data_IF_862497755412
#
_entry.id   IF_862497755412
#
_cell.length_a   1.000
_cell.length_b   1.000
_cell.length_c   1.000
_cell.angle_alpha   90.00
_cell.angle_beta   90.00
_cell.angle_gamma   90.00
#
_symmetry.space_group_name_H-M   'P 1'
#
loop_
_entity.id
_entity.type
_entity.pdbx_description
1 polymer ?
#
# COMPACT_ATOMS: atom_id res chain seq x y z
N UNK A 1 -5.12 26.19 2.96
CA UNK A 1 -4.75 24.72 3.33
C UNK A 1 -6.29 24.62 3.53
N UNK A 2 -6.32 23.09 3.55
CA UNK A 2 -8.48 22.31 3.62
C UNK A 2 -7.89 20.84 4.52
N UNK A 3 -9.66 20.53 4.45
CA UNK A 3 -9.51 19.37 5.40
C UNK A 3 -9.41 18.20 3.72
N UNK A 4 -9.46 16.46 3.94
CA UNK A 4 -9.68 15.60 3.34
C UNK A 4 -10.76 14.57 3.83
N UNK A 5 -11.69 14.27 3.85
CA UNK A 5 -12.55 13.33 3.92
C UNK A 5 -12.12 11.90 3.00
N UNK A 6 -11.40 11.94 2.45
CA UNK A 6 -11.18 10.63 0.78
C UNK A 6 -10.53 9.80 1.38
N UNK A 7 -11.46 8.05 1.35
CA UNK A 7 -11.41 7.27 1.47
C UNK A 7 -10.60 6.81 -0.04
N UNK A 8 -10.00 6.03 -0.39
CA UNK A 8 -9.24 5.17 -1.41
C UNK A 8 -9.49 3.76 -0.89
N UNK A 9 -9.99 3.24 -1.75
CA UNK A 9 -9.95 1.94 -1.66
C UNK A 9 -10.11 1.41 -3.62
N UNK A 10 -9.62 0.36 -3.63
CA UNK A 10 -9.53 -0.45 -4.77
C UNK A 10 -10.96 -0.08 -5.83
N UNK A 11 -10.48 0.18 -7.41
CA UNK A 11 -11.24 1.01 -8.18
C UNK A 11 -11.17 2.46 -8.14
N UNK A 12 -10.05 2.95 -7.52
CA UNK A 12 -9.87 4.62 -7.50
C UNK A 12 -9.45 4.89 -8.55
N UNK A 13 -9.40 5.70 -9.41
CA UNK A 13 -8.31 6.40 -10.60
C UNK A 13 -7.64 6.71 -9.98
N UNK A 14 -6.35 6.58 -10.23
CA UNK A 14 -5.43 8.08 -9.72
C UNK A 14 -4.88 9.19 -10.59
N UNK A 15 -5.18 10.53 -10.15
CA UNK A 15 -5.04 11.61 -11.30
C UNK A 15 -3.51 12.56 -11.05
N UNK A 16 -2.83 11.99 -9.75
CA UNK A 16 -1.45 12.88 -9.59
C UNK A 16 -0.62 12.20 -8.87
N UNK A 17 -0.85 10.88 -8.86
CA UNK A 17 0.24 9.96 -8.17
C UNK A 17 1.02 8.61 -9.21
N UNK A 18 1.96 8.79 -9.66
CA UNK A 18 2.13 7.55 -10.96
C UNK A 18 3.05 6.84 -9.58
N UNK A 19 3.53 6.98 -8.80
CA UNK A 19 4.28 6.09 -7.83
C UNK A 19 3.89 6.13 -6.30
N UNK A 20 4.09 5.01 -6.04
CA UNK A 20 3.76 5.00 -4.40
C UNK A 20 5.21 4.72 -3.34
N UNK A 21 5.88 5.10 -2.77
CA UNK A 21 6.92 4.81 -1.59
C UNK A 21 6.11 4.65 -0.56
N UNK A 22 6.10 3.60 0.47
CA UNK A 22 5.18 3.22 1.66
C UNK A 22 5.58 2.14 2.27
N UNK A 23 5.80 1.92 3.41
CA UNK A 23 5.58 0.62 4.53
C UNK A 23 4.60 -0.63 4.07
N UNK A 24 5.28 -1.27 5.01
CA UNK A 24 3.75 -2.26 4.35
C UNK A 24 3.30 -2.66 5.81
N UNK A 25 2.01 -2.13 5.26
CA UNK A 25 1.05 -2.46 6.07
C UNK A 25 0.06 -3.52 6.82
N UNK A 26 -0.85 -3.99 7.94
CA UNK A 26 -1.46 -4.64 8.57
C UNK A 26 -2.18 -5.33 7.48
N UNK A 27 -2.72 -6.06 7.34
CA UNK A 27 -4.03 -6.70 6.55
C UNK A 27 -5.28 -6.64 7.07
N UNK A 28 -6.40 -5.87 6.38
CA UNK A 28 -7.63 -4.98 7.10
C UNK A 28 -7.34 -3.68 7.29
N UNK A 29 -5.73 -2.95 6.96
CA UNK A 29 -6.11 -1.37 7.25
C UNK A 29 -6.49 -0.69 6.44
N UNK A 30 -6.70 0.79 6.74
CA UNK A 30 -7.09 1.60 5.35
C UNK A 30 -5.75 1.55 4.03
N UNK A 31 -4.81 1.83 5.29
CA UNK A 31 -3.47 1.62 4.27
C UNK A 31 -3.76 0.71 3.43
N UNK A 32 -3.88 -0.79 3.52
CA UNK A 32 -3.71 -1.62 3.01
C UNK A 32 -4.55 -1.50 1.47
N UNK A 33 -5.85 -1.19 1.92
CA UNK A 33 -6.88 -0.75 1.23
C UNK A 33 -6.53 0.11 0.05
N UNK A 34 -5.50 1.68 0.67
CA UNK A 34 -5.26 2.49 -0.27
C UNK A 34 -3.90 1.92 -0.98
N UNK A 35 -3.01 0.86 -0.62
CA UNK A 35 -1.61 -0.32 -1.29
C UNK A 35 -2.50 -0.47 -2.14
N UNK A 36 -3.52 -2.00 -2.19
CA UNK A 36 -4.79 -2.53 -2.92
C UNK A 36 -5.49 -1.48 -4.54
N UNK A 37 -5.58 -0.23 -3.92
CA UNK A 37 -5.77 0.08 -4.89
C UNK A 37 -4.80 1.14 -6.06
N UNK A 38 -3.76 1.39 -5.39
CA UNK A 38 -2.84 1.22 -6.35
C UNK A 38 -2.05 0.42 -7.39
N UNK A 39 -1.95 -1.09 -6.40
CA UNK A 39 -1.23 -1.79 -7.16
C UNK A 39 -1.81 -3.50 -7.52
N UNK A 40 -3.22 -3.23 -7.10
CA UNK A 40 -3.81 -4.26 -7.08
C UNK A 40 -3.78 -5.64 -5.92
N UNK A 41 -4.99 -6.12 -5.60
CA UNK A 41 -4.98 -7.14 -4.36
C UNK A 41 -4.25 -8.18 -4.47
N UNK A 42 -3.89 -8.83 -5.89
CA UNK A 42 -3.56 -10.12 -6.21
C UNK A 42 -1.73 -9.86 -6.21
N UNK A 43 -1.37 -8.67 -6.62
CA UNK A 43 0.05 -8.65 -6.97
C UNK A 43 0.64 -8.35 -5.13
N UNK A 44 -0.01 -7.27 -4.80
CA UNK A 44 0.14 -6.91 -3.24
C UNK A 44 0.51 -7.83 -2.40
N UNK A 45 -0.68 -9.01 -2.42
CA UNK A 45 -0.66 -10.21 -1.60
C UNK A 45 1.02 -11.08 -1.94
N UNK A 46 1.41 -11.30 -3.30
CA UNK A 46 2.53 -12.00 -3.91
C UNK A 46 3.58 -11.16 -3.11
N UNK A 47 3.46 -9.71 -3.41
CA UNK A 47 5.00 -9.13 -2.47
C UNK A 47 4.85 -8.85 -1.21
N UNK A 48 3.83 -9.04 -0.50
CA UNK A 48 3.68 -9.37 0.94
C UNK A 48 3.93 -10.57 1.39
N UNK A 49 3.84 -11.48 0.82
CA UNK A 49 4.69 -13.11 0.89
C UNK A 49 6.09 -13.29 0.64
N UNK A 50 6.47 -12.90 -0.08
CA UNK A 50 8.21 -12.12 -0.42
C UNK A 50 8.59 -11.57 0.67
N UNK A 51 8.02 -10.70 0.89
CA UNK A 51 8.61 -9.68 2.42
C UNK A 51 8.68 -10.83 3.11
N UNK A 52 7.53 -11.71 3.95
CA UNK A 52 7.78 -12.25 5.17
C UNK A 52 8.87 -13.55 4.92
N UNK A 53 8.94 -13.86 3.60
CA UNK A 53 10.03 -14.97 2.87
C UNK A 53 11.90 -14.47 3.55
N UNK A 54 11.47 -13.25 2.99
CA UNK A 54 12.69 -12.48 3.61
C UNK A 54 12.85 -11.66 4.37
N UNK A 55 11.85 -11.83 5.58
CA UNK A 55 11.95 -11.14 6.65
C UNK A 55 12.19 -10.29 6.43
N UNK A 56 11.48 -9.24 5.80
CA UNK A 56 11.21 -7.91 5.77
C UNK A 56 10.51 -7.52 7.45
N UNK A 57 10.91 -6.06 8.16
CA UNK A 57 10.77 -5.89 8.94
C UNK A 57 9.03 -4.87 8.56
N UNK A 58 7.83 -5.08 9.31
CA UNK A 58 7.07 -4.19 8.77
C UNK A 58 6.22 -3.18 9.52
N UNK A 59 5.46 -2.57 9.59
CA UNK A 59 4.84 -0.88 10.35
C UNK A 59 5.89 -0.11 10.10
N UNK A 60 5.51 1.25 11.29
CA UNK A 60 6.05 2.85 10.97
C UNK A 60 7.46 2.66 10.73
N UNK A 61 7.99 1.57 11.34
CA UNK A 61 9.96 1.52 11.85
C UNK A 61 10.26 0.27 10.58
N UNK A 62 9.74 -0.19 10.14
CA UNK A 62 9.75 -1.54 9.19
C UNK A 62 11.16 -1.17 7.71
N UNK A 63 10.84 -1.96 7.17
CA UNK A 63 11.03 -1.48 5.60
C UNK A 63 9.73 -1.10 4.55
N UNK A 64 10.19 -0.80 3.50
CA UNK A 64 9.66 0.09 3.00
C UNK A 64 9.24 -0.96 1.49
N UNK A 65 8.14 -0.73 0.59
CA UNK A 65 7.63 -1.03 -0.90
C UNK A 65 7.82 0.42 -1.74
N UNK A 66 8.07 -0.07 -3.11
CA UNK A 66 8.20 1.31 -3.83
C UNK A 66 7.13 0.14 -5.02
N UNK A 67 5.88 1.03 -5.48
CA UNK A 67 4.55 0.89 -6.32
C UNK A 67 4.52 1.52 -7.37
N UNK A 68 4.97 1.28 -8.63
CA UNK A 68 4.68 1.97 -10.01
C UNK A 68 3.45 1.62 -10.55
#
# INVERSE_FOLDING_TARGET
SGHTGLFIYPGYRFKSVDVLLTNFHLPKSSLFLLACAFTGKDLLQKAYRRAIEEKYRFYSYGDCMVIK
#
